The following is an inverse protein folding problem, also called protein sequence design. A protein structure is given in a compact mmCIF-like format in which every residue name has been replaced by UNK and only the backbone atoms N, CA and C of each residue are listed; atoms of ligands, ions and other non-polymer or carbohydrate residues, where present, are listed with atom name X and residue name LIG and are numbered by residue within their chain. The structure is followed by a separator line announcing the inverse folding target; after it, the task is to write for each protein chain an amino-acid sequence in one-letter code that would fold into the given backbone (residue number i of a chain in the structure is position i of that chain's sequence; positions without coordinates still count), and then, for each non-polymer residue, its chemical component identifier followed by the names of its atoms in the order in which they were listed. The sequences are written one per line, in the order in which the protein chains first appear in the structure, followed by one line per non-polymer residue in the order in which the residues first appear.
data_IF_957460741895
#
_entry.id   IF_957460741895
#
_cell.length_a   1.000
_cell.length_b   1.000
_cell.length_c   1.000
_cell.angle_alpha   90.00
_cell.angle_beta   90.00
_cell.angle_gamma   90.00
#
_symmetry.space_group_name_H-M   'P 1'
#
loop_
_entity.id
_entity.type
_entity.pdbx_description
1 polymer ?
#
# COMPACT_ATOMS: atom_id res chain seq x y z
N UNK A 1 -10.24 -16.17 30.34
CA UNK A 1 -8.66 -16.16 29.97
C UNK A 1 -8.45 -15.20 29.07
N UNK A 2 -7.85 -14.63 29.28
CA UNK A 2 -7.31 -13.08 28.29
C UNK A 2 -6.71 -13.58 26.53
N UNK A 3 -7.29 -12.96 25.54
CA UNK A 3 -6.79 -13.57 24.12
C UNK A 3 -5.43 -12.37 24.35
N UNK A 4 -4.60 -13.34 23.70
CA UNK A 4 -2.97 -12.79 23.42
C UNK A 4 -3.37 -11.29 22.63
N UNK A 5 -4.08 -11.04 21.58
CA UNK A 5 -4.81 -9.98 21.03
C UNK A 5 -4.91 -8.67 22.13
N UNK A 6 -6.10 -9.04 22.80
CA UNK A 6 -6.36 -8.04 23.75
C UNK A 6 -5.15 -7.76 24.66
N UNK A 7 -4.10 -8.72 25.22
CA UNK A 7 -2.97 -7.81 26.10
C UNK A 7 -2.11 -7.08 25.07
N UNK A 8 -2.16 -7.11 23.68
CA UNK A 8 -0.92 -6.45 22.70
C UNK A 8 -1.85 -5.31 22.60
N UNK A 9 -3.25 -5.30 22.28
CA UNK A 9 -3.67 -3.77 22.34
C UNK A 9 -4.22 -3.25 23.51
N UNK A 10 -3.96 -3.59 24.89
CA UNK A 10 -4.05 -3.26 25.90
C UNK A 10 -2.54 -2.56 26.10
N UNK A 11 -1.54 -2.89 26.02
CA UNK A 11 -0.05 -2.54 25.57
C UNK A 11 -0.14 -1.39 24.62
N UNK A 12 -0.58 -1.72 23.34
CA UNK A 12 -0.98 -0.54 22.45
C UNK A 12 -1.39 0.78 22.83
N UNK A 13 -2.57 0.67 23.89
CA UNK A 13 -3.27 1.56 23.94
C UNK A 13 -2.72 3.23 24.70
N UNK A 14 -1.50 3.01 25.17
CA UNK A 14 -1.10 4.18 26.00
C UNK A 14 -0.35 4.75 24.78
N UNK A 15 -0.14 5.80 24.45
CA UNK A 15 0.89 6.89 23.92
C UNK A 15 1.94 6.55 24.27
N UNK A 16 2.81 6.61 25.43
CA UNK A 16 4.07 6.73 25.74
C UNK A 16 4.51 5.39 25.45
N UNK A 17 3.81 3.94 25.55
CA UNK A 17 4.42 2.66 24.80
C UNK A 17 4.63 2.87 23.75
N UNK A 18 3.80 3.75 22.46
CA UNK A 18 3.43 3.85 21.40
C UNK A 18 4.96 4.05 21.23
N UNK A 19 5.16 5.15 21.72
CA UNK A 19 6.22 6.16 21.16
C UNK A 19 7.82 5.28 22.38
N UNK A 20 7.60 4.56 22.85
CA UNK A 20 8.51 3.97 23.34
C UNK A 20 9.25 2.97 22.15
N UNK A 21 7.95 1.97 21.96
CA UNK A 21 8.24 1.27 20.35
C UNK A 21 8.65 2.12 18.87
N UNK A 22 8.50 3.45 18.83
CA UNK A 22 8.63 3.94 18.30
C UNK A 22 10.70 4.60 18.15
N UNK A 23 10.70 4.81 19.40
CA UNK A 23 11.98 5.15 19.73
C UNK A 23 12.92 3.95 19.79
N UNK A 24 12.96 2.60 20.04
CA UNK A 24 13.36 0.97 20.00
C UNK A 24 13.30 0.78 18.59
N UNK A 25 12.51 1.06 17.79
CA UNK A 25 12.28 0.79 16.23
C UNK A 25 14.13 1.43 15.66
N UNK A 26 14.65 2.68 16.16
CA UNK A 26 15.98 2.87 15.56
C UNK A 26 16.89 2.01 15.88
N UNK A 27 16.93 2.04 17.45
CA UNK A 27 17.91 1.07 17.80
C UNK A 27 17.78 0.68 19.21
N UNK A 28 18.36 -0.44 19.92
CA UNK A 28 18.33 -0.48 21.35
C UNK A 28 19.02 0.20 22.41
N UNK A 29 17.58 0.08 23.62
CA UNK A 29 18.04 1.69 24.43
C UNK A 29 18.20 1.00 25.58
N UNK A 30 18.88 1.38 26.80
CA UNK A 30 18.75 1.05 27.96
C UNK A 30 17.37 1.86 28.63
N UNK A 31 17.26 1.54 29.61
CA UNK A 31 15.65 2.30 30.65
C UNK A 31 16.42 3.65 30.72
N UNK A 32 17.00 4.06 30.93
CA UNK A 32 18.08 5.22 31.33
C UNK A 32 17.71 6.33 29.82
N UNK A 33 18.00 5.40 29.31
CA UNK A 33 18.16 6.37 27.68
C UNK A 33 17.00 6.67 27.29
N UNK A 34 15.64 5.86 27.75
CA UNK A 34 14.37 6.23 27.74
C UNK A 34 13.89 6.69 28.71
N UNK A 35 14.12 6.97 29.69
CA UNK A 35 13.54 7.90 30.67
C UNK A 35 14.13 9.36 30.25
N UNK A 36 14.87 9.79 29.37
CA UNK A 36 15.30 10.73 29.25
C UNK A 36 14.48 11.30 27.94
N UNK A 37 13.99 10.85 27.17
CA UNK A 37 12.74 11.15 26.46
C UNK A 37 11.57 11.74 26.78
N UNK A 38 11.18 11.43 27.92
CA UNK A 38 9.92 12.03 28.95
C UNK A 38 10.11 12.34 30.14
N UNK A 39 10.55 13.89 30.26
CA UNK A 39 10.83 14.23 31.36
C UNK A 39 9.70 14.43 32.14
N UNK A 40 8.45 15.04 32.21
CA UNK A 40 7.26 14.83 32.49
C UNK A 40 6.73 13.73 33.01
N UNK A 41 7.35 12.45 32.90
CA UNK A 41 6.94 11.42 33.37
C UNK A 41 7.96 10.87 33.99
N UNK A 42 7.43 10.35 35.52
CA UNK A 42 8.03 9.17 35.91
C UNK A 42 9.35 8.20 36.13
N UNK A 43 10.38 8.26 36.10
CA UNK A 43 11.09 6.50 35.79
C UNK A 43 10.50 5.16 36.13
N UNK A 44 9.76 5.44 37.50
CA UNK A 44 8.65 4.39 38.15
C UNK A 44 7.55 4.22 36.56
N UNK A 45 7.13 4.86 36.29
CA UNK A 45 6.00 4.77 35.32
C UNK A 45 6.71 4.51 33.89
N UNK A 46 7.92 5.04 33.58
CA UNK A 46 8.51 4.12 32.23
C UNK A 46 8.94 2.49 32.36
N UNK A 47 9.40 2.16 33.31
CA UNK A 47 9.86 0.79 34.01
C UNK A 47 8.03 0.22 33.76
N UNK A 48 7.23 0.92 34.47
CA UNK A 48 5.65 -0.10 34.15
C UNK A 48 5.10 -0.03 33.05
N UNK A 49 5.53 1.26 32.34
CA UNK A 49 5.56 0.94 30.85
C UNK A 49 6.04 -0.43 30.06
N UNK A 50 7.51 -0.52 30.20
CA UNK A 50 8.39 -1.25 29.91
C UNK A 50 8.09 -3.17 30.12
N UNK A 51 7.63 -2.88 31.32
CA UNK A 51 6.95 -3.83 32.10
C UNK A 51 5.59 -4.78 31.26
N UNK A 52 4.42 -3.66 31.15
CA UNK A 52 3.57 -4.59 29.87
C UNK A 52 4.06 -4.67 28.24
N UNK A 53 4.82 -3.41 28.24
CA UNK A 53 5.09 -4.19 26.88
C UNK A 53 6.01 -5.53 26.80
N UNK A 54 7.00 -5.54 27.55
CA UNK A 54 7.29 -6.93 27.74
C UNK A 54 6.69 -8.15 28.10
N UNK A 55 5.44 -7.86 28.71
CA UNK A 55 4.21 -8.93 28.86
C UNK A 55 3.45 -9.11 27.50
N UNK A 56 3.51 -8.03 26.78
CA UNK A 56 2.78 -8.35 25.27
C UNK A 56 3.93 -8.99 24.40
N UNK A 57 4.79 -9.33 24.85
CA UNK A 57 5.61 -9.47 23.98
C UNK A 57 6.16 -8.16 22.71
N UNK A 58 6.13 -7.15 22.70
CA UNK A 58 6.36 -6.01 21.92
C UNK A 58 8.02 -5.46 22.64
N UNK A 59 8.17 -5.57 23.75
CA UNK A 59 9.70 -5.51 23.78
C UNK A 59 10.45 -6.83 24.66
N UNK A 60 11.88 -6.77 23.89
CA UNK A 60 12.32 -7.84 24.54
C UNK A 60 13.37 -7.25 25.31
N UNK A 61 13.79 -7.72 25.97
CA UNK A 61 15.12 -7.68 27.25
C UNK A 61 16.19 -8.34 27.48
N UNK A 62 17.27 -7.68 26.97
CA UNK A 62 18.30 -8.41 27.17
C UNK A 62 19.35 -7.51 28.28
N UNK A 63 20.12 -8.54 29.26
CA UNK A 63 21.18 -7.94 29.79
C UNK A 63 22.68 -8.06 29.22
N UNK A 64 23.26 -6.96 29.12
CA UNK A 64 24.58 -6.74 28.79
C UNK A 64 25.68 -6.16 29.86
N UNK A 65 26.46 -6.83 30.43
CA UNK A 65 27.33 -6.37 31.54
C UNK A 65 25.99 -5.78 32.48
N UNK A 66 26.67 -4.26 33.53
CA UNK A 66 25.47 -3.91 33.97
C UNK A 66 24.05 -3.03 32.87
N UNK A 67 24.31 -3.26 31.93
CA UNK A 67 22.93 -2.73 31.34
C UNK A 67 21.98 -3.57 30.96
N UNK A 68 20.55 -3.12 30.90
CA UNK A 68 19.59 -3.60 30.76
C UNK A 68 18.93 -2.83 29.13
N UNK A 69 18.99 -3.53 28.17
CA UNK A 69 19.23 -3.17 26.85
C UNK A 69 17.49 -3.65 26.44
N UNK A 70 16.74 -2.65 26.27
CA UNK A 70 15.15 -2.85 25.79
C UNK A 70 15.60 -3.02 24.08
N UNK A 71 14.39 -4.08 23.49
CA UNK A 71 14.60 -4.35 21.81
C UNK A 71 12.89 -4.11 21.70
N UNK A 72 12.92 -3.84 20.53
CA UNK A 72 11.67 -3.51 19.69
C UNK A 72 12.04 -5.12 19.20
N UNK A 73 10.10 -5.62 19.64
CA UNK A 73 9.92 -7.12 18.74
C UNK A 73 8.37 -6.79 18.03
N UNK A 74 9.25 -6.87 17.06
CA UNK A 74 7.88 -6.57 15.65
C UNK A 74 7.03 -8.07 15.53
N UNK A 75 7.66 -8.99 16.08
CA UNK A 75 6.94 -10.20 15.49
C UNK A 75 4.96 -10.12 16.43
N UNK A 76 5.19 -9.73 17.26
CA UNK A 76 3.58 -9.94 17.62
C UNK A 76 2.90 -8.82 16.70
N UNK A 77 3.46 -7.67 16.77
CA UNK A 77 2.62 -6.91 15.51
C UNK A 77 2.35 -7.51 13.95
N UNK A 78 3.22 -8.12 13.41
CA UNK A 78 3.30 -8.74 12.10
C UNK A 78 2.00 -10.08 12.41
N UNK A 79 1.90 -10.98 13.76
CA UNK A 79 0.94 -11.61 13.45
C UNK A 79 -0.42 -11.51 13.52
N UNK A 80 -0.81 -10.06 14.50
CA UNK A 80 -1.67 -9.38 14.59
C UNK A 80 -1.75 -8.49 12.94
N UNK A 81 -1.30 -8.44 12.44
CA UNK A 81 -1.13 -8.31 10.81
C UNK A 81 -1.59 -9.03 10.11
N UNK A 82 -1.40 -10.06 10.01
CA UNK A 82 -1.15 -11.34 9.21
C UNK A 82 -3.02 -11.99 9.79
N UNK A 83 -2.65 -12.35 11.17
CA UNK A 83 -4.18 -13.00 11.23
C UNK A 83 -4.92 -12.21 11.28
N UNK A 84 -5.04 -11.15 11.90
CA UNK A 84 -6.50 -10.09 12.16
C UNK A 84 -6.83 -9.06 10.93
N UNK A 85 -5.86 -8.24 11.53
CA UNK A 85 -5.79 -6.83 10.78
C UNK A 85 -5.98 -6.96 9.14
N UNK A 86 -5.16 -7.74 8.64
CA UNK A 86 -4.83 -8.17 7.07
C UNK A 86 -6.15 -8.74 6.33
N UNK A 87 -6.63 -9.65 7.15
CA UNK A 87 -7.82 -10.18 7.30
C UNK A 87 -8.93 -9.48 6.99
N UNK A 88 -8.89 -8.00 7.55
CA UNK A 88 -10.17 -7.06 7.37
C UNK A 88 -9.51 -5.95 6.69
N UNK A 89 -8.04 -5.81 6.44
CA UNK A 89 -7.55 -5.01 5.04
C UNK A 89 -7.13 -5.54 4.04
N UNK A 90 -8.03 -6.78 3.37
CA UNK A 90 -8.61 -6.84 2.10
C UNK A 90 -9.01 -5.57 1.58
N UNK A 91 -9.14 -5.02 0.44
CA UNK A 91 -9.87 -3.46 -0.24
C UNK A 91 -11.51 -3.89 -0.22
N UNK A 92 -12.30 -5.08 0.41
CA UNK A 92 -13.39 -5.09 0.44
C UNK A 92 -14.12 -4.67 1.62
N UNK A 93 -13.34 -4.81 3.17
CA UNK A 93 -13.69 -3.85 4.01
C UNK A 93 -14.07 -2.65 4.33
N UNK A 94 -13.14 -1.80 3.56
CA UNK A 94 -13.39 -0.13 3.69
C UNK A 94 -14.40 0.27 2.67
N UNK A 95 -14.24 -0.24 1.59
CA UNK A 95 -15.64 0.09 0.29
C UNK A 95 -17.30 -1.08 1.07
N UNK A 96 -17.32 -2.25 1.44
CA UNK A 96 -18.61 -2.67 2.36
C UNK A 96 -18.93 -1.66 3.71
N UNK A 97 -17.99 -1.18 4.25
CA UNK A 97 -18.27 0.01 5.37
C UNK A 97 -18.49 1.23 4.83
N UNK A 98 -18.36 1.70 3.56
CA UNK A 98 -18.67 2.56 3.18
C UNK A 98 -20.30 2.52 2.21
N UNK A 99 -20.38 1.77 1.53
CA UNK A 99 -21.86 1.01 0.99
C UNK A 99 -22.93 0.77 2.33
N UNK A 100 -22.52 0.24 3.46
CA UNK A 100 -23.43 -0.30 4.43
C UNK A 100 -23.64 1.17 5.17
N UNK A 101 -22.55 2.33 5.47
CA UNK A 101 -23.10 3.87 5.55
C UNK A 101 -24.12 4.83 4.72
N UNK A 102 -23.71 4.71 3.48
CA UNK A 102 -24.37 4.59 2.56
C UNK A 102 -25.91 4.67 2.64
N UNK A 103 -25.76 3.09 3.16
CA UNK A 103 -27.72 2.27 3.29
C UNK A 103 -27.89 2.46 4.32
N UNK A 104 -27.42 2.91 5.55
CA UNK A 104 -27.56 3.40 6.92
C UNK A 104 -28.02 4.99 7.03
N UNK A 105 -27.60 5.90 6.39
CA UNK A 105 -27.56 7.18 6.16
C UNK A 105 -29.11 7.53 5.21
N UNK A 106 -29.00 7.21 4.39
CA UNK A 106 -30.49 6.95 3.66
C UNK A 106 -31.80 6.13 4.47
N UNK A 107 -31.70 5.62 5.61
CA UNK A 107 -33.28 5.75 6.22
C UNK A 107 -33.51 6.81 7.07
N UNK A 108 -33.19 7.85 7.12
CA UNK A 108 -33.11 9.33 8.49
C UNK A 108 -33.48 10.61 7.33
N UNK A 109 -34.19 11.02 7.12
CA UNK A 109 -35.00 12.64 6.59
C UNK A 109 -33.79 13.49 6.63
N UNK A 110 -33.46 14.26 5.99
CA UNK A 110 -32.45 16.08 5.86
C UNK A 110 -31.83 15.75 6.89
N UNK A 111 -30.81 16.67 6.22
CA UNK A 111 -30.22 18.17 6.20
C UNK A 111 -28.30 18.22 6.45
N UNK A 112 -27.45 17.62 5.69
CA UNK A 112 -26.38 18.39 5.44
C UNK A 112 -25.18 17.79 4.15
N UNK A 113 -24.59 18.47 3.29
CA UNK A 113 -24.64 18.40 1.67
C UNK A 113 -23.61 16.90 1.51
N UNK A 114 -24.59 16.51 0.71
CA UNK A 114 -23.89 15.58 0.11
C UNK A 114 -22.71 16.08 -1.33
N UNK A 115 -21.62 15.28 -0.62
CA UNK A 115 -20.87 14.66 -1.77
C UNK A 115 -19.10 14.33 -1.12
N UNK A 116 -19.42 13.65 -0.87
CA UNK A 116 -18.06 12.54 -0.33
C UNK A 116 -18.57 11.05 -0.34
N UNK A 117 -19.57 10.48 -1.45
CA UNK A 117 -19.51 8.87 -0.93
C UNK A 117 -18.60 8.50 -1.59
N UNK A 118 -18.43 7.48 -0.75
CA UNK A 118 -16.69 6.84 -1.33
C UNK A 118 -17.50 5.52 -2.26
N UNK A 119 -17.34 5.47 -3.68
CA UNK A 119 -17.68 4.89 -4.64
C UNK A 119 -16.20 3.83 -5.51
N UNK A 120 -16.79 2.82 -5.52
CA UNK A 120 -15.58 1.78 -6.32
C UNK A 120 -16.41 1.97 -8.25
N UNK A 121 -15.36 1.84 -8.59
CA UNK A 121 -15.63 1.47 -10.17
C UNK A 121 -14.18 0.72 -10.56
N UNK A 122 -15.06 -0.48 -11.45
CA UNK A 122 -14.08 -1.42 -12.38
C UNK A 122 -14.10 -1.20 -14.13
N UNK A 123 -12.54 -1.33 -14.39
CA UNK A 123 -12.31 -0.57 -15.50
C UNK A 123 -11.98 -1.97 -16.24
N UNK A 124 -12.32 -2.65 -17.42
CA UNK A 124 -11.75 -3.84 -18.31
C UNK A 124 -11.48 -3.93 -19.44
N UNK A 125 -10.43 -3.64 -19.97
CA UNK A 125 -9.32 -3.64 -21.13
C UNK A 125 -9.11 -4.97 -21.84
N UNK A 126 -9.29 -4.84 -22.93
CA UNK A 126 -8.23 -5.82 -23.78
C UNK A 126 -7.78 -5.41 -24.93
N UNK A 127 -6.50 -5.26 -25.36
CA UNK A 127 -6.04 -4.78 -26.35
C UNK A 127 -5.29 -6.27 -27.25
N UNK A 128 -4.87 -6.21 -28.32
CA UNK A 128 -4.11 -7.59 -29.27
C UNK A 128 -2.90 -6.57 -29.61
N UNK A 129 -2.00 -7.07 -29.03
CA UNK A 129 -0.42 -6.27 -29.43
C UNK A 129 0.19 -7.27 -30.50
N UNK A 130 0.62 -7.04 -31.48
CA UNK A 130 2.02 -7.93 -32.55
C UNK A 130 3.35 -8.05 -31.71
N UNK A 131 3.73 -9.21 -31.09
CA UNK A 131 4.66 -9.71 -30.36
C UNK A 131 4.66 -10.34 -29.09
N UNK A 132 5.62 -11.20 -28.85
CA UNK A 132 5.44 -12.15 -27.99
C UNK A 132 5.49 -11.79 -26.91
N UNK A 133 4.90 -13.23 -26.04
CA UNK A 133 4.00 -12.50 -24.56
C UNK A 133 5.48 -11.94 -23.64
N UNK A 134 6.60 -12.62 -23.68
CA UNK A 134 8.06 -12.08 -23.49
C UNK A 134 8.43 -10.21 -23.53
N UNK A 135 8.01 -9.88 -25.18
CA UNK A 135 8.24 -8.75 -25.18
C UNK A 135 6.97 -8.04 -24.60
N UNK A 136 5.67 -8.31 -24.78
CA UNK A 136 4.75 -7.45 -23.84
C UNK A 136 4.89 -7.49 -22.64
N UNK A 137 5.43 -8.62 -21.82
CA UNK A 137 5.78 -8.75 -20.84
C UNK A 137 6.90 -7.43 -20.36
N UNK A 138 7.90 -7.57 -21.16
CA UNK A 138 9.24 -7.13 -21.03
C UNK A 138 8.94 -5.44 -20.87
N UNK A 139 7.94 -5.00 -21.68
CA UNK A 139 7.61 -4.20 -22.46
C UNK A 139 6.52 -2.87 -21.04
N UNK A 140 5.76 -3.91 -20.77
CA UNK A 140 4.59 -3.29 -19.56
C UNK A 140 5.52 -3.41 -18.01
N UNK A 141 6.88 -3.92 -17.75
CA UNK A 141 7.40 -3.68 -16.65
C UNK A 141 9.06 -3.50 -16.53
N UNK A 142 9.81 -4.03 -17.41
CA UNK A 142 11.63 -3.42 -16.94
C UNK A 142 11.34 -2.21 -18.21
N UNK A 143 10.61 -1.57 -18.95
CA UNK A 143 10.82 -0.77 -20.08
C UNK A 143 9.55 0.34 -20.09
N UNK A 144 8.85 -0.01 -18.95
CA UNK A 144 7.68 1.12 -18.43
C UNK A 144 7.71 2.54 -18.69
N UNK A 145 9.25 2.67 -18.60
CA UNK A 145 9.17 4.43 -18.41
C UNK A 145 9.21 5.06 -20.13
N UNK A 146 9.49 3.92 -20.67
CA UNK A 146 9.67 4.50 -22.05
C UNK A 146 8.71 4.85 -22.92
N UNK A 147 7.19 4.49 -22.54
CA UNK A 147 6.03 4.55 -23.03
C UNK A 147 4.90 5.41 -22.30
N UNK A 148 5.28 4.65 -20.61
CA UNK A 148 3.96 5.56 -19.82
C UNK A 148 4.56 6.93 -19.83
N UNK A 149 3.13 7.84 -19.87
CA UNK A 149 3.28 9.15 -20.34
C UNK A 149 3.12 10.05 -18.47
N UNK A 150 2.07 9.50 -17.81
CA UNK A 150 1.94 9.66 -16.68
C UNK A 150 2.38 9.86 -15.30
N UNK A 151 2.66 11.34 -15.14
CA UNK A 151 3.50 11.39 -13.73
C UNK A 151 2.81 12.16 -12.88
N UNK A 152 3.62 11.88 -11.51
CA UNK A 152 3.02 12.50 -10.37
C UNK A 152 4.16 13.37 -9.79
N UNK A 153 5.37 13.66 -10.23
CA UNK A 153 5.84 13.69 -9.97
C UNK A 153 5.54 15.94 -9.74
N UNK A 154 6.17 16.85 -8.89
CA UNK A 154 5.53 18.20 -8.85
C UNK A 154 5.87 18.89 -10.27
N UNK A 155 5.01 19.57 -11.11
CA UNK A 155 5.34 20.80 -12.11
C UNK A 155 6.67 20.47 -12.56
N UNK A 156 7.21 20.44 -13.78
CA UNK A 156 8.24 20.73 -13.66
C UNK A 156 9.73 20.34 -13.42
N UNK A 157 9.56 19.45 -12.38
CA UNK A 157 10.51 18.40 -12.37
C UNK A 157 10.48 16.78 -12.80
N UNK A 158 11.53 17.24 -13.70
CA UNK A 158 11.68 15.48 -14.46
C UNK A 158 12.03 14.30 -13.29
N UNK A 159 10.96 13.07 -13.71
CA UNK A 159 10.87 12.16 -12.82
C UNK A 159 11.82 10.57 -13.89
N UNK A 160 11.38 9.67 -13.20
CA UNK A 160 11.84 8.08 -13.63
C UNK A 160 11.04 7.60 -12.99
N UNK A 161 10.12 6.95 -13.62
CA UNK A 161 9.29 5.84 -13.69
C UNK A 161 10.07 4.20 -13.36
N UNK A 162 9.71 3.48 -12.84
CA UNK A 162 10.39 2.17 -12.99
C UNK A 162 8.84 0.73 -12.26
N UNK A 163 8.74 -0.32 -12.86
CA UNK A 163 8.12 -1.73 -12.46
C UNK A 163 9.41 -2.60 -11.89
N UNK A 164 9.30 -2.53 -10.82
CA UNK A 164 10.07 -4.26 -10.64
C UNK A 164 9.43 -5.41 -10.14
N UNK A 165 9.23 -6.59 -11.45
CA UNK A 165 8.05 -7.17 -11.40
C UNK A 165 8.48 -8.52 -11.13
N UNK A 166 9.01 -8.77 -9.20
CA UNK A 166 9.18 -9.38 -8.36
C UNK A 166 8.05 -9.44 -7.20
N UNK A 167 7.82 -10.59 -6.77
CA UNK A 167 7.13 -10.39 -5.64
C UNK A 167 7.78 -9.62 -4.54
N UNK A 168 6.65 -8.40 -4.02
CA UNK A 168 7.05 -7.55 -3.34
C UNK A 168 7.77 -6.27 -3.86
N UNK A 169 7.73 -6.06 -5.30
CA UNK A 169 8.30 -5.16 -5.90
C UNK A 169 7.57 -4.21 -5.97
N UNK A 170 8.12 -3.25 -6.29
CA UNK A 170 7.75 -1.37 -6.22
C UNK A 170 7.25 -1.16 -7.27
N UNK A 171 6.29 -0.77 -7.50
CA UNK A 171 5.91 0.85 -9.38
C UNK A 171 6.54 2.18 -8.32
N UNK A 172 7.35 2.55 -8.68
CA UNK A 172 7.92 3.86 -7.96
C UNK A 172 7.83 5.22 -9.23
N UNK A 173 8.30 6.01 -8.78
CA UNK A 173 8.68 7.22 -9.38
C UNK A 173 9.94 8.14 -8.64
N UNK A 174 10.97 8.50 -8.94
CA UNK A 174 11.49 9.22 -8.68
C UNK A 174 11.98 10.44 -9.30
N UNK A 175 11.93 11.69 -8.86
CA UNK A 175 12.20 12.64 -9.12
C UNK A 175 13.29 13.44 -8.01
N UNK A 176 14.03 12.89 -7.04
CA UNK A 176 15.15 13.12 -6.48
C UNK A 176 15.62 11.94 -5.78
N UNK A 177 17.05 12.39 -4.84
CA UNK A 177 17.93 11.43 -4.33
C UNK A 177 16.81 10.96 -2.85
N UNK A 178 15.57 11.53 -2.46
CA UNK A 178 14.83 10.90 -1.26
C UNK A 178 13.46 11.41 -1.53
N UNK A 179 13.27 11.87 -2.93
CA UNK A 179 12.26 12.26 -3.80
C UNK A 179 11.33 11.65 -4.32
N UNK A 180 10.23 11.00 -4.62
CA UNK A 180 9.48 10.01 -5.17
C UNK A 180 8.04 9.85 -4.62
N UNK A 181 7.45 9.05 -5.37
CA UNK A 181 6.50 8.41 -5.08
C UNK A 181 6.12 6.51 -5.03
N UNK A 182 6.20 5.94 -4.47
CA UNK A 182 5.71 4.76 -4.42
C UNK A 182 3.94 4.43 -4.88
N UNK A 183 3.93 4.50 -6.10
CA UNK A 183 2.80 4.25 -7.08
C UNK A 183 1.97 2.80 -6.41
N UNK A 184 2.61 1.89 -6.08
CA UNK A 184 2.47 0.20 -5.77
C UNK A 184 3.53 -0.76 -5.30
N UNK A 185 2.83 -2.05 -5.01
CA UNK A 185 3.08 -2.92 -4.75
C UNK A 185 3.28 -3.88 -5.67
N UNK A 186 3.97 -4.59 -6.57
CA UNK A 186 3.45 -6.11 -6.70
C UNK A 186 3.24 -7.34 -5.79
N UNK A 187 2.01 -7.75 -5.63
CA UNK A 187 1.38 -8.84 -4.55
C UNK A 187 1.24 -10.21 -5.25
N UNK A 188 1.24 -10.56 -6.61
CA UNK A 188 1.23 -11.67 -7.01
C UNK A 188 2.12 -11.24 -8.72
N UNK A 189 2.80 -12.20 -8.91
CA UNK A 189 3.80 -12.34 -9.84
C UNK A 189 3.84 -14.03 -10.76
N UNK A 190 3.50 -14.05 -12.16
CA UNK A 190 3.38 -15.68 -12.38
C UNK A 190 4.02 -14.75 -13.83
N UNK A 191 5.33 -14.73 -13.93
CA UNK A 191 6.39 -14.21 -15.21
C UNK A 191 5.98 -15.28 -16.32
N UNK A 192 5.90 -14.87 -17.32
CA UNK A 192 5.45 -13.26 -18.04
C UNK A 192 3.61 -13.42 -18.16
N UNK A 193 3.11 -14.60 -17.58
CA UNK A 193 1.21 -14.46 -17.82
C UNK A 193 0.96 -13.48 -16.95
N UNK A 194 0.74 -13.45 -15.83
CA UNK A 194 0.19 -12.46 -15.27
C UNK A 194 1.10 -11.57 -14.30
N UNK A 195 0.71 -10.66 -13.95
CA UNK A 195 1.21 -9.38 -12.90
C UNK A 195 0.10 -8.47 -12.22
N UNK A 196 -0.17 -8.78 -10.47
CA UNK A 196 -1.02 -7.74 -10.05
C UNK A 196 -0.24 -6.82 -9.01
N UNK A 197 -0.98 -5.84 -9.04
CA UNK A 197 0.01 -4.30 -8.42
C UNK A 197 -1.43 -3.99 -7.15
N UNK A 198 -0.97 -3.50 -6.60
CA UNK A 198 -2.07 -2.66 -5.44
C UNK A 198 -0.74 -1.14 -4.87
N UNK A 199 -1.86 -0.03 -5.23
CA UNK A 199 -1.40 0.78 -4.10
C UNK A 199 -2.51 2.04 -4.43
N UNK A 200 -1.89 3.36 -4.25
CA UNK A 200 -2.47 4.77 -5.18
C UNK A 200 -2.65 4.75 -6.81
N UNK A 201 -1.43 3.76 -7.37
CA UNK A 201 -1.36 4.23 -8.80
C UNK A 201 -1.65 4.49 -9.91
N UNK A 202 -0.84 6.43 -9.55
CA UNK A 202 -1.34 7.78 -9.80
C UNK A 202 -2.26 8.33 -9.61
N UNK A 203 -3.66 7.52 -8.95
CA UNK A 203 -4.99 7.70 -8.56
C UNK A 203 -4.10 9.34 -7.06
N UNK A 204 -4.51 10.57 -7.11
CA UNK A 204 -5.01 11.11 -6.42
C UNK A 204 -6.11 11.25 -4.73
N UNK A 205 -5.85 12.00 -4.01
CA UNK A 205 -6.55 11.61 -2.74
C UNK A 205 -6.85 10.61 -2.29
N UNK A 206 -7.69 10.43 -1.68
CA UNK A 206 -8.07 9.19 -0.69
C UNK A 206 -8.60 7.66 -1.17
N UNK A 207 -7.75 7.24 -2.00
CA UNK A 207 -8.50 5.98 -3.63
C UNK A 207 -7.68 5.37 -2.87
N UNK A 208 -7.69 3.50 -3.17
CA UNK A 208 -6.87 2.17 -3.75
C UNK A 208 -6.86 1.76 -4.93
N UNK A 209 -6.29 1.72 -5.70
CA UNK A 209 -6.61 0.60 -7.06
C UNK A 209 -5.27 -0.36 -6.37
N UNK A 210 -6.32 -0.91 -8.21
CA UNK A 210 -5.19 -2.26 -8.18
C UNK A 210 -5.62 -3.14 -9.38
N UNK A 211 -4.19 -3.16 -10.23
CA UNK A 211 -3.99 -3.48 -11.52
C UNK A 211 -4.30 -4.52 -11.78
N UNK A 212 -4.67 -5.57 -12.09
CA UNK A 212 -4.32 -6.85 -13.26
C UNK A 212 -3.97 -7.09 -14.47
N UNK A 213 -3.11 -7.79 -14.73
CA UNK A 213 -2.44 -7.61 -15.70
C UNK A 213 -2.53 -8.80 -16.89
N UNK A 214 -3.38 -9.68 -17.43
CA UNK A 214 -2.71 -11.15 -17.68
C UNK A 214 -2.83 -11.16 -19.53
N UNK A 215 -1.64 -11.90 -19.70
CA UNK A 215 -1.13 -12.14 -21.18
C UNK A 215 -1.32 -13.44 -21.63
N UNK A 216 -2.04 -13.44 -22.97
CA UNK A 216 -2.80 -14.62 -23.86
C UNK A 216 -2.00 -14.55 -25.00
N UNK A 217 -0.89 -15.42 -25.26
CA UNK A 217 -0.14 -15.39 -26.57
C UNK A 217 -0.88 -16.39 -27.52
N UNK A 218 -1.60 -15.64 -28.82
CA UNK A 218 -1.87 -16.32 -29.79
C UNK A 218 -1.39 -16.34 -31.24
N UNK A 219 -1.00 -17.40 -32.11
CA UNK A 219 0.00 -16.96 -33.23
C UNK A 219 1.09 -15.79 -33.28
N UNK A 220 1.67 -15.47 -32.55
CA UNK A 220 2.60 -14.54 -32.26
C UNK A 220 2.42 -13.00 -32.22
N UNK A 221 1.26 -12.57 -31.65
CA UNK A 221 0.36 -11.80 -31.24
C UNK A 221 -0.07 -11.93 -29.86
N UNK A 222 0.03 -11.31 -28.94
CA UNK A 222 -0.21 -11.25 -27.36
C UNK A 222 -1.44 -10.50 -26.82
N UNK A 223 -2.83 -11.19 -26.69
CA UNK A 223 -3.79 -10.43 -25.79
C UNK A 223 -3.40 -10.07 -24.46
N UNK A 224 -3.13 -8.24 -24.32
CA UNK A 224 -3.05 -7.79 -22.70
C UNK A 224 -4.69 -7.51 -22.44
N UNK A 225 -4.97 -8.21 -20.99
CA UNK A 225 -6.02 -8.13 -20.18
C UNK A 225 -5.86 -7.01 -19.23
N UNK A 226 -6.32 -6.31 -19.25
CA UNK A 226 -6.41 -5.26 -17.94
C UNK A 226 -8.09 -5.00 -17.06
N UNK A 227 -7.40 -5.53 -15.83
CA UNK A 227 -8.69 -4.98 -14.72
C UNK A 227 -7.87 -3.99 -13.96
N UNK A 228 -8.72 -2.93 -14.05
CA UNK A 228 -8.30 -1.79 -13.09
C UNK A 228 -9.72 -1.69 -12.09
N UNK A 229 -9.42 -1.75 -10.81
CA UNK A 229 -10.28 -1.30 -9.43
C UNK A 229 -9.68 -0.12 -8.88
N UNK A 230 -10.65 0.57 -8.48
CA UNK A 230 -10.55 1.55 -7.31
C UNK A 230 -11.65 1.88 -6.69
N UNK A 231 -11.28 2.01 -5.51
CA UNK A 231 -12.46 2.04 -4.40
C UNK A 231 -11.76 3.09 -3.31
N UNK A 232 -12.77 4.47 -3.11
CA UNK A 232 -12.49 5.56 -1.72
C UNK A 232 -12.76 6.48 -2.58
N UNK A 233 -12.83 7.87 -1.85
CA UNK A 233 -13.12 9.43 -2.46
C UNK A 233 -12.87 9.79 -3.79
N UNK A 234 -13.71 8.81 -4.79
CA UNK A 234 -13.78 9.28 -6.11
C UNK A 234 -14.42 10.31 -6.72
N UNK A 235 -14.47 11.18 -7.54
CA UNK A 235 -14.93 12.21 -7.96
C UNK A 235 -15.35 11.57 -9.59
N UNK A 236 -16.83 12.18 -9.70
CA UNK A 236 -17.90 11.57 -10.92
C UNK A 236 -17.41 11.22 -12.24
N UNK A 237 -16.57 12.09 -12.46
CA UNK A 237 -15.87 11.67 -14.03
C UNK A 237 -14.63 10.62 -14.15
N UNK A 238 -13.91 10.28 -12.99
CA UNK A 238 -12.71 9.76 -12.51
C UNK A 238 -12.60 8.12 -13.57
N UNK A 239 -14.04 7.78 -13.26
CA UNK A 239 -14.25 6.18 -13.99
C UNK A 239 -13.96 6.61 -15.31
N UNK A 240 -14.75 7.35 -16.51
CA UNK A 240 -14.69 8.02 -17.47
C UNK A 240 -13.41 8.17 -18.06
N UNK A 241 -12.88 9.22 -17.26
CA UNK A 241 -11.11 9.48 -17.67
C UNK A 241 -10.01 8.76 -17.73
N UNK A 242 -9.89 7.92 -16.64
CA UNK A 242 -9.37 6.29 -16.61
C UNK A 242 -9.66 5.94 -17.72
N UNK A 243 -10.86 4.89 -17.72
CA UNK A 243 -10.93 4.53 -19.30
C UNK A 243 -10.43 5.03 -20.04
N UNK A 244 -10.70 6.37 -21.10
CA UNK A 244 -10.32 6.97 -21.68
C UNK A 244 -8.32 6.90 -22.01
N UNK A 245 -7.85 7.26 -20.58
CA UNK A 245 -6.65 7.12 -20.18
C UNK A 245 -6.02 5.53 -20.39
N UNK A 246 -6.57 4.65 -20.52
CA UNK A 246 -6.23 2.81 -20.79
C UNK A 246 -6.17 2.82 -22.04
N UNK A 247 -7.32 3.41 -22.50
CA UNK A 247 -6.86 3.47 -23.99
C UNK A 247 -5.89 3.94 -24.70
N UNK A 248 -5.84 5.08 -24.25
CA UNK A 248 -4.03 5.57 -24.90
C UNK A 248 -3.27 5.38 -24.55
N UNK A 249 -2.93 4.88 -23.05
CA UNK A 249 -1.86 3.87 -22.55
C UNK A 249 -1.35 2.94 -23.00
N UNK A 250 -2.70 1.97 -23.32
CA UNK A 250 -2.64 0.87 -23.86
C UNK A 250 -2.57 0.61 -25.21
N UNK A 251 -3.67 1.21 -25.74
CA UNK A 251 -4.28 0.87 -27.00
C UNK A 251 -3.43 1.64 -28.14
N UNK A 252 -2.44 2.97 -27.77
CA UNK A 252 -1.75 3.68 -28.87
C UNK A 252 -0.82 3.54 -28.31
N UNK A 253 0.26 3.63 -26.78
CA UNK A 253 1.78 4.00 -26.54
C UNK A 253 2.08 2.59 -26.50
N UNK A 254 1.71 1.74 -25.42
CA UNK A 254 2.07 0.57 -25.01
C UNK A 254 2.26 -0.42 -26.69
N UNK A 255 1.00 -0.24 -27.07
CA UNK A 255 1.15 -1.24 -28.28
C UNK A 255 2.04 -0.71 -29.61
N UNK A 256 1.74 0.74 -29.97
CA UNK A 256 3.11 1.35 -30.95
C UNK A 256 4.33 1.17 -30.21
N UNK A 257 4.70 1.00 -29.17
CA UNK A 257 6.34 0.89 -28.41
C UNK A 257 6.59 -0.50 -28.67
N UNK A 258 5.59 -1.66 -28.65
CA UNK A 258 6.32 -2.84 -29.08
C UNK A 258 6.37 -3.44 -29.98
N UNK A 259 5.51 -2.43 -30.92
CA UNK A 259 4.77 -3.29 -32.47
C UNK A 259 6.36 -2.83 -33.09
N UNK A 260 6.89 -1.25 -32.72
CA UNK A 260 7.91 -1.10 -33.47
C UNK A 260 9.33 -0.74 -33.19
N UNK A 261 9.69 -1.02 -32.01
CA UNK A 261 10.70 -1.73 -31.53
C UNK A 261 11.30 -3.30 -31.70
#
# INVERSE_FOLDING_TARGET
MEDKLSILFKALGHPIRREILDLLRHAPKTTGDLDEYFPDVSRYAIMKHLSTLQEAHLVLVRRQGKYRLNFLNAVPLQEVHRRWVGQYMGSTAHSLLNVKSAVEQNGGEKGMKANEQATVFKIEQEVVIEGSREQVFQALTGNVEDWWEFRIAPEGKPSKLSLDPVLGGQFLEKWGNNEGAVWGNVYYVNAPEEIRLIGHLGMQGAVNSAYTYRLKEDHGSTTLQLTHTASGLIEEDWEQSHKEGWNHLLGNLLKNYVEQG
#
